data_IF_328681953057
#
_entry.id   IF_328681953057
#
_cell.length_a   1.000
_cell.length_b   1.000
_cell.length_c   1.000
_cell.angle_alpha   90.00
_cell.angle_beta   90.00
_cell.angle_gamma   90.00
#
_symmetry.space_group_name_H-M   'P 1'
#
loop_
_entity.id
_entity.type
_entity.pdbx_description
1 polymer ?
#
# COMPACT_ATOMS: atom_id res chain seq x y z
N UNK A 1 -13.70 5.38 -12.89
CA UNK A 1 -14.13 6.79 -12.28
C UNK A 1 -14.62 6.17 -10.54
N UNK A 2 -14.70 6.50 -9.07
CA UNK A 2 -14.69 6.34 -8.41
C UNK A 2 -15.45 7.91 -7.51
N UNK A 3 -16.35 7.92 -7.23
CA UNK A 3 -17.05 9.01 -6.36
C UNK A 3 -18.02 8.56 -4.63
N UNK A 4 -17.52 9.52 -4.34
CA UNK A 4 -18.15 9.30 -2.26
C UNK A 4 -18.81 10.65 -2.06
N UNK A 5 -19.82 10.79 -2.00
CA UNK A 5 -20.73 11.42 -1.00
C UNK A 5 -20.48 10.90 0.52
N UNK A 6 -20.12 12.07 1.28
CA UNK A 6 -20.09 11.54 2.49
C UNK A 6 -20.90 12.61 3.63
N UNK A 7 -21.59 12.05 4.57
CA UNK A 7 -22.34 12.77 5.47
C UNK A 7 -21.66 12.05 7.11
N UNK A 8 -21.52 12.78 8.24
CA UNK A 8 -20.79 12.09 9.29
C UNK A 8 -21.68 13.42 10.02
N UNK A 9 -21.95 12.95 10.90
CA UNK A 9 -22.50 13.26 12.59
C UNK A 9 -21.76 12.80 13.45
N UNK A 10 -21.46 13.62 14.62
CA UNK A 10 -20.82 13.43 15.85
C UNK A 10 -20.53 14.26 17.03
N UNK A 11 -20.70 13.52 18.24
CA UNK A 11 -20.88 14.67 19.24
C UNK A 11 -19.33 14.23 19.95
N UNK A 12 -19.09 14.95 20.81
CA UNK A 12 -17.71 15.10 21.80
C UNK A 12 -17.96 15.98 23.28
N UNK A 13 -17.95 14.82 24.30
CA UNK A 13 -18.49 15.23 25.46
C UNK A 13 -17.13 15.13 26.49
N UNK A 14 -16.81 16.00 27.45
CA UNK A 14 -15.29 15.74 28.07
C UNK A 14 -15.81 15.90 29.86
N UNK A 15 -15.86 15.30 30.50
CA UNK A 15 -16.24 14.47 31.88
C UNK A 15 -15.49 14.42 33.08
N UNK A 16 -14.96 15.24 33.04
CA UNK A 16 -13.48 15.12 34.12
C UNK A 16 -12.06 14.41 33.51
N UNK A 17 -11.85 13.18 33.83
CA UNK A 17 -10.66 12.90 33.17
C UNK A 17 -11.44 11.91 31.89
N UNK A 18 -12.61 11.87 31.44
CA UNK A 18 -13.43 11.06 30.47
C UNK A 18 -13.85 12.28 29.42
N UNK A 19 -13.36 11.30 27.96
CA UNK A 19 -13.84 11.78 26.93
C UNK A 19 -14.46 10.80 26.17
N UNK A 20 -15.62 11.35 25.57
CA UNK A 20 -16.51 10.14 25.28
C UNK A 20 -17.12 10.98 23.63
N UNK A 21 -16.20 10.02 22.56
CA UNK A 21 -17.14 10.42 20.95
C UNK A 21 -18.22 9.59 21.01
N UNK A 22 -19.26 9.50 20.28
CA UNK A 22 -20.20 8.94 19.08
C UNK A 22 -20.72 9.64 18.32
N UNK A 23 -20.90 8.52 17.36
CA UNK A 23 -21.67 9.35 15.94
C UNK A 23 -22.16 8.26 14.78
N UNK A 24 -22.34 8.61 13.48
CA UNK A 24 -22.65 8.01 12.35
C UNK A 24 -22.80 8.52 11.12
N UNK A 25 -22.60 7.65 10.55
CA UNK A 25 -21.72 7.65 8.76
C UNK A 25 -22.91 7.33 8.12
N UNK A 26 -22.53 7.85 6.86
CA UNK A 26 -24.02 7.82 5.76
C UNK A 26 -23.12 8.41 4.85
N UNK A 27 -22.93 7.30 3.67
CA UNK A 27 -22.25 7.82 2.36
C UNK A 27 -22.59 6.58 1.19
N UNK A 28 -23.01 7.62 -0.35
CA UNK A 28 -22.89 7.03 -1.22
C UNK A 28 -21.70 7.18 -1.83
N UNK A 29 -21.62 5.86 -2.38
CA UNK A 29 -20.25 5.93 -3.70
C UNK A 29 -20.86 5.36 -4.37
N UNK A 30 -20.18 5.52 -5.79
CA UNK A 30 -20.44 5.25 -6.99
C UNK A 30 -18.93 4.97 -7.61
N UNK A 31 -18.98 3.87 -8.38
CA UNK A 31 -17.89 3.19 -9.15
C UNK A 31 -18.64 3.25 -10.28
N UNK A 32 -17.82 3.74 -11.48
CA UNK A 32 -17.90 3.45 -12.82
C UNK A 32 -16.68 2.67 -14.02
N UNK A 33 -16.58 1.71 -14.27
CA UNK A 33 -15.39 1.56 -15.58
C UNK A 33 -15.81 1.28 -16.70
N UNK A 34 -15.48 1.71 -17.71
CA UNK A 34 -15.59 1.78 -19.00
C UNK A 34 -14.38 1.10 -19.93
N UNK A 35 -14.21 -0.37 -20.12
CA UNK A 35 -13.07 -0.62 -21.04
C UNK A 35 -13.34 -0.76 -22.09
N UNK A 36 -12.58 -0.72 -23.42
CA UNK A 36 -12.71 -1.32 -24.53
C UNK A 36 -11.48 -1.42 -24.92
N UNK A 37 -11.04 -2.44 -25.22
CA UNK A 37 -9.67 -3.71 -25.67
C UNK A 37 -10.00 -4.34 -26.96
N UNK A 38 -9.23 -4.00 -28.01
CA UNK A 38 -9.29 -4.92 -29.31
C UNK A 38 -8.33 -5.93 -29.30
N UNK A 39 -9.03 -7.08 -29.56
CA UNK A 39 -7.85 -8.70 -28.74
C UNK A 39 -7.54 -8.46 -29.97
N UNK A 40 -5.88 -8.41 -30.38
CA UNK A 40 -5.11 -8.28 -31.55
C UNK A 40 -5.03 -9.70 -32.10
N UNK A 41 -5.19 -10.91 -31.68
CA UNK A 41 -4.38 -12.48 -32.43
C UNK A 41 -6.05 -12.88 -32.54
N UNK A 42 -7.17 -12.39 -32.78
CA UNK A 42 -8.82 -12.70 -33.24
C UNK A 42 -9.10 -11.50 -33.95
N UNK A 43 -8.88 -11.27 -35.24
CA UNK A 43 -9.28 -10.64 -35.92
C UNK A 43 -10.79 -10.25 -36.25
N UNK A 44 -11.56 -9.34 -34.94
CA UNK A 44 -12.74 -9.10 -35.09
C UNK A 44 -13.33 -8.88 -33.85
N UNK A 45 -12.25 -9.96 -32.49
CA UNK A 45 -12.60 -9.88 -30.98
C UNK A 45 -12.61 -7.93 -30.15
N UNK A 46 -13.45 -7.45 -29.99
CA UNK A 46 -13.19 -6.65 -29.04
C UNK A 46 -14.13 -6.80 -27.52
N UNK A 47 -13.05 -6.67 -26.78
CA UNK A 47 -13.49 -6.51 -25.35
C UNK A 47 -14.36 -5.04 -25.05
N UNK A 48 -15.52 -5.25 -25.02
CA UNK A 48 -16.35 -3.71 -24.80
C UNK A 48 -16.92 -4.16 -23.05
N UNK A 49 -16.65 -3.75 -22.30
CA UNK A 49 -16.88 -3.80 -20.75
C UNK A 49 -17.18 -2.54 -20.25
N UNK A 50 -18.52 -2.51 -19.47
CA UNK A 50 -18.90 -1.30 -19.00
C UNK A 50 -20.13 -1.87 -18.02
N UNK A 51 -19.42 -1.03 -16.65
CA UNK A 51 -20.25 -1.41 -15.04
C UNK A 51 -20.39 0.36 -14.65
N UNK A 52 -21.64 0.03 -13.78
CA UNK A 52 -21.99 0.88 -12.81
C UNK A 52 -21.86 0.43 -11.53
N UNK A 53 -21.60 0.77 -10.52
CA UNK A 53 -21.74 0.05 -8.97
C UNK A 53 -22.55 1.44 -8.04
N UNK A 54 -23.88 1.43 -7.59
CA UNK A 54 -24.24 2.67 -6.97
C UNK A 54 -24.14 1.64 -5.31
N UNK A 55 -23.74 2.40 -4.17
CA UNK A 55 -24.15 1.83 -2.85
C UNK A 55 -24.06 2.71 -1.76
N UNK A 56 -25.04 2.39 -0.72
CA UNK A 56 -25.33 3.60 0.29
C UNK A 56 -24.63 2.05 1.49
N UNK A 57 -24.10 3.12 2.45
CA UNK A 57 -23.19 2.80 3.25
C UNK A 57 -23.40 3.37 4.71
N UNK A 58 -23.44 2.89 5.47
CA UNK A 58 -23.93 3.67 7.18
C UNK A 58 -23.29 2.98 7.84
N UNK A 59 -22.61 3.39 9.35
CA UNK A 59 -21.89 3.49 9.83
C UNK A 59 -22.24 3.76 11.60
N UNK A 60 -21.87 3.08 12.53
CA UNK A 60 -21.97 3.82 14.09
C UNK A 60 -20.64 3.63 14.83
N UNK A 61 -20.54 4.83 15.33
CA UNK A 61 -19.03 4.44 16.31
C UNK A 61 -19.52 5.22 17.68
N UNK A 62 -18.33 4.90 18.78
CA UNK A 62 -18.62 5.25 20.12
C UNK A 62 -16.80 5.31 20.44
N UNK A 63 -16.11 5.82 20.84
CA UNK A 63 -14.77 5.73 21.58
C UNK A 63 -15.24 6.64 23.41
N UNK A 64 -14.65 5.41 23.98
CA UNK A 64 -14.50 6.04 25.55
C UNK A 64 -13.52 6.53 25.79
N UNK A 65 -12.58 7.44 26.15
CA UNK A 65 -10.88 7.87 26.33
C UNK A 65 -10.94 8.09 27.62
N UNK A 66 -10.11 7.65 28.74
CA UNK A 66 -9.96 7.77 30.00
C UNK A 66 -7.85 8.51 30.11
N UNK A 67 -7.76 9.77 30.96
CA UNK A 67 -6.44 9.77 31.32
C UNK A 67 -6.50 10.36 32.84
N UNK A 68 -5.53 9.78 33.47
CA UNK A 68 -5.28 10.07 34.85
C UNK A 68 -4.96 11.21 34.84
N UNK A 69 -5.34 12.10 35.96
CA UNK A 69 -5.09 13.52 36.38
C UNK A 69 -3.66 13.92 36.43
N UNK A 70 -2.40 13.13 36.01
CA UNK A 70 -1.37 13.21 36.20
C UNK A 70 -0.71 12.49 34.43
N UNK A 71 -1.45 12.78 33.83
CA UNK A 71 -1.51 12.17 32.48
C UNK A 71 -0.28 10.93 32.02
N UNK A 72 -0.25 10.27 33.38
CA UNK A 72 0.40 9.15 33.39
C UNK A 72 0.14 7.53 32.94
N UNK A 73 -0.84 8.16 33.07
CA UNK A 73 -2.07 6.77 32.40
C UNK A 73 -2.93 7.17 31.50
N UNK A 74 -2.96 6.46 29.84
CA UNK A 74 -4.11 6.82 29.16
C UNK A 74 -4.99 5.53 28.87
N UNK A 75 -5.86 5.77 28.49
CA UNK A 75 -6.74 4.83 28.01
C UNK A 75 -7.90 5.17 26.97
N UNK A 76 -8.28 4.45 25.84
CA UNK A 76 -9.08 4.10 24.73
C UNK A 76 -9.82 3.14 24.18
N UNK A 77 -10.80 2.59 24.43
CA UNK A 77 -11.62 1.84 24.27
C UNK A 77 -12.83 2.62 23.09
N UNK A 78 -12.75 1.95 21.58
CA UNK A 78 -13.56 2.47 20.78
C UNK A 78 -14.50 1.10 20.03
N UNK A 79 -15.42 1.39 19.67
CA UNK A 79 -16.62 0.60 18.88
C UNK A 79 -17.04 1.20 17.93
N UNK A 80 -17.02 0.19 16.43
CA UNK A 80 -17.83 0.81 15.05
C UNK A 80 -17.62 -0.41 14.81
N UNK A 81 -19.08 -0.09 13.98
CA UNK A 81 -19.65 -1.25 12.97
C UNK A 81 -20.05 -0.27 11.50
N UNK A 82 -19.97 -0.94 10.23
CA UNK A 82 -20.29 -0.82 9.46
C UNK A 82 -21.12 -1.50 8.26
N UNK A 83 -21.63 -1.73 7.30
CA UNK A 83 -22.88 -1.78 6.75
C UNK A 83 -23.15 -1.26 5.16
N UNK A 84 -23.55 -2.03 4.20
CA UNK A 84 -23.77 -1.09 3.04
C UNK A 84 -25.58 -2.40 2.45
N UNK A 85 -26.01 -1.74 1.56
CA UNK A 85 -26.56 -2.41 0.37
C UNK A 85 -25.97 -3.29 -0.99
N UNK A 86 -25.11 -3.29 -0.73
CA UNK A 86 -24.36 -4.43 -1.52
C UNK A 86 -24.71 -5.82 -1.96
N UNK A 87 -24.57 -6.38 -1.04
CA UNK A 87 -24.97 -7.56 -0.30
C UNK A 87 -25.85 -8.01 0.96
N UNK A 88 -26.27 -9.41 0.71
CA UNK A 88 -27.23 -9.91 1.90
C UNK A 88 -25.91 -9.64 3.28
N UNK A 89 -24.85 -10.73 2.74
CA UNK A 89 -23.54 -10.69 3.57
C UNK A 89 -23.00 -9.17 4.26
N UNK A 90 -23.43 -8.14 3.53
CA UNK A 90 -22.90 -6.63 3.94
C UNK A 90 -23.71 -5.98 4.78
N UNK A 91 -24.93 -6.44 4.89
CA UNK A 91 -25.81 -5.52 5.07
C UNK A 91 -26.09 -5.46 7.06
N UNK A 92 -25.58 -6.72 7.27
CA UNK A 92 -26.03 -6.89 8.57
C UNK A 92 -24.84 -6.03 9.92
N UNK A 93 -25.03 -4.94 10.25
CA UNK A 93 -24.32 -4.44 11.45
C UNK A 93 -23.67 -5.24 12.27
N UNK A 94 -24.35 -5.83 12.62
CA UNK A 94 -23.74 -7.03 13.97
C UNK A 94 -22.20 -8.18 13.57
N UNK A 95 -22.39 -7.94 11.90
CA UNK A 95 -21.02 -9.09 11.54
C UNK A 95 -19.66 -8.13 10.93
N UNK A 96 -19.88 -7.15 10.95
CA UNK A 96 -18.46 -5.93 10.91
C UNK A 96 -18.34 -5.09 12.63
N UNK A 97 -18.71 -5.58 13.34
CA UNK A 97 -18.37 -5.10 14.89
C UNK A 97 -16.58 -4.76 15.04
N UNK A 98 -16.35 -3.67 15.27
CA UNK A 98 -14.71 -3.34 15.09
C UNK A 98 -14.34 -2.91 16.83
N UNK A 99 -14.60 -3.74 17.54
CA UNK A 99 -13.31 -3.45 18.62
C UNK A 99 -12.38 -2.72 18.29
N UNK A 100 -11.72 -1.68 19.79
CA UNK A 100 -10.55 -1.15 19.13
C UNK A 100 -9.96 -1.02 20.86
N UNK A 101 -8.98 -1.00 21.65
CA UNK A 101 -8.14 -0.78 22.67
C UNK A 101 -6.99 -0.31 22.28
N UNK A 102 -6.51 0.92 23.02
CA UNK A 102 -5.18 1.54 23.20
C UNK A 102 -5.23 1.74 25.00
N UNK A 103 -3.96 1.39 24.81
CA UNK A 103 -3.11 1.89 26.04
C UNK A 103 -2.00 2.84 25.84
N UNK A 104 -1.60 3.46 27.30
CA UNK A 104 -0.18 4.48 27.18
C UNK A 104 -0.16 4.77 28.96
N UNK A 105 1.32 3.91 29.25
CA UNK A 105 1.71 4.03 30.45
C UNK A 105 3.20 5.09 30.47
N UNK A 106 3.36 6.13 31.14
CA UNK A 106 4.68 7.25 31.35
C UNK A 106 5.20 5.94 32.73
N UNK A 107 6.18 5.15 32.20
CA UNK A 107 7.20 4.42 32.80
C UNK A 107 7.80 5.51 33.63
N UNK A 108 8.40 6.54 33.13
CA UNK A 108 9.51 7.30 34.18
C UNK A 108 9.03 8.55 33.50
N UNK A 109 9.52 9.92 33.33
CA UNK A 109 9.90 10.70 32.99
C UNK A 109 10.42 10.82 31.30
N UNK A 110 9.42 10.93 30.31
CA UNK A 110 10.40 11.17 29.21
C UNK A 110 10.02 9.21 28.56
N UNK A 111 9.78 8.44 29.19
CA UNK A 111 9.46 6.89 28.59
C UNK A 111 8.26 6.69 28.76
N UNK A 112 7.43 6.36 27.95
CA UNK A 112 6.28 5.67 27.34
C UNK A 112 6.00 4.45 27.20
N UNK A 113 5.12 3.25 27.91
CA UNK A 113 5.41 1.70 26.98
C UNK A 113 3.63 2.36 26.40
N UNK A 114 3.00 1.88 25.03
CA UNK A 114 1.92 1.83 24.55
C UNK A 114 1.73 0.61 24.18
N UNK A 115 0.35 0.41 23.92
CA UNK A 115 -0.06 -1.33 23.09
C UNK A 115 -1.12 -0.97 22.71
N UNK A 116 -1.57 -1.17 21.48
CA UNK A 116 -2.97 -1.18 20.76
C UNK A 116 -3.49 -2.55 20.45
N UNK A 117 -4.65 -2.74 20.45
CA UNK A 117 -5.34 -4.25 19.86
C UNK A 117 -6.52 -3.70 19.04
N UNK A 118 -7.11 -4.55 17.95
CA UNK A 118 -8.05 -4.13 17.25
C UNK A 118 -8.85 -5.23 16.22
N UNK A 119 -9.94 -5.11 16.11
CA UNK A 119 -10.52 -5.43 14.59
C UNK A 119 -10.93 -4.35 13.71
N UNK A 120 -10.49 -4.50 12.35
CA UNK A 120 -10.93 -3.36 11.22
C UNK A 120 -11.73 -4.27 10.24
N UNK A 121 -12.43 -3.49 9.56
CA UNK A 121 -13.29 -4.16 8.32
C UNK A 121 -13.22 -3.21 7.24
N UNK A 122 -12.62 -3.44 6.14
CA UNK A 122 -12.33 -2.93 5.13
C UNK A 122 -13.61 -3.78 3.76
N UNK A 123 -14.24 -2.41 3.02
CA UNK A 123 -14.59 -2.98 1.77
C UNK A 123 -13.72 -3.62 0.77
N UNK A 124 -13.96 -5.20 0.00
CA UNK A 124 -12.93 -5.53 -1.29
C UNK A 124 -13.36 -3.56 -2.15
N UNK A 125 -11.66 -4.38 -3.15
CA UNK A 125 -12.14 -2.90 -4.35
C UNK A 125 -13.38 -2.74 -4.96
N UNK A 126 -13.40 -1.54 -5.22
CA UNK A 126 -14.70 -1.49 -6.12
C UNK A 126 -14.79 -1.94 -7.39
N UNK A 127 -13.14 -2.57 -8.33
CA UNK A 127 -12.86 -3.16 -9.58
C UNK A 127 -13.59 -4.44 -9.18
N UNK A 128 -13.31 -5.00 -7.92
CA UNK A 128 -14.15 -6.28 -7.89
C UNK A 128 -15.95 -6.20 -7.51
N UNK A 129 -16.26 -5.44 -6.69
CA UNK A 129 -17.57 -5.45 -6.48
C UNK A 129 -18.13 -5.26 -7.46
N UNK A 130 -17.65 -4.16 -8.48
CA UNK A 130 -17.94 -3.99 -9.58
C UNK A 130 -18.03 -4.85 -11.02
N UNK A 131 -17.55 -5.64 -10.83
CA UNK A 131 -17.43 -7.03 -11.63
C UNK A 131 -18.66 -7.47 -12.24
N UNK A 132 -19.25 -7.89 -13.51
CA UNK A 132 -19.98 -8.18 -13.78
C UNK A 132 -19.38 -9.12 -15.04
N UNK A 133 -20.28 -10.16 -15.33
CA UNK A 133 -20.30 -11.42 -16.20
C UNK A 133 -20.55 -10.30 -17.85
N UNK A 134 -20.26 -11.03 -18.87
CA UNK A 134 -21.06 -11.00 -20.24
C UNK A 134 -22.67 -10.70 -20.35
N UNK A 135 -23.16 -11.23 -19.37
CA UNK A 135 -25.07 -11.16 -19.33
C UNK A 135 -24.75 -9.99 -18.62
N UNK A 136 -24.28 -9.10 -18.14
CA UNK A 136 -24.12 -8.03 -17.24
C UNK A 136 -24.85 -8.41 -15.87
N UNK A 137 -24.63 -9.90 -15.45
CA UNK A 137 -24.53 -9.84 -14.27
C UNK A 137 -23.45 -9.65 -12.87
N UNK A 138 -23.74 -9.61 -11.89
CA UNK A 138 -23.02 -9.65 -10.89
C UNK A 138 -22.11 -10.94 -10.31
N UNK A 139 -20.76 -10.99 -10.38
CA UNK A 139 -20.31 -12.05 -10.25
C UNK A 139 -19.84 -12.37 -9.12
N UNK A 140 -19.51 -11.15 -8.30
CA UNK A 140 -18.73 -10.80 -6.84
C UNK A 140 -19.69 -10.66 -5.94
N UNK A 141 -20.78 -11.18 -5.72
CA UNK A 141 -22.24 -10.76 -5.21
C UNK A 141 -22.02 -10.93 -3.58
N UNK A 142 -21.14 -12.25 -3.44
CA UNK A 142 -21.09 -13.25 -1.90
C UNK A 142 -19.27 -12.81 -1.60
N UNK A 143 -19.20 -11.40 -2.48
CA UNK A 143 -17.83 -10.92 -1.31
C UNK A 143 -18.42 -10.35 0.00
N UNK A 144 -17.20 -10.61 0.79
CA UNK A 144 -17.81 -9.96 2.18
C UNK A 144 -16.86 -8.80 2.72
N UNK A 145 -16.83 -7.98 3.38
CA UNK A 145 -15.97 -7.25 4.20
C UNK A 145 -14.52 -7.91 4.00
N UNK A 146 -13.37 -7.39 4.07
CA UNK A 146 -12.48 -7.94 4.59
C UNK A 146 -12.13 -7.43 6.12
N UNK A 147 -11.27 -8.37 7.01
CA UNK A 147 -11.09 -8.38 7.74
C UNK A 147 -9.68 -8.33 8.41
N UNK A 148 -9.18 -7.33 9.33
CA UNK A 148 -8.05 -7.79 9.93
C UNK A 148 -7.80 -7.43 11.53
N UNK A 149 -7.50 -8.52 12.65
CA UNK A 149 -6.83 -8.03 13.61
C UNK A 149 -5.46 -7.43 13.56
N UNK A 150 -5.15 -6.53 14.20
CA UNK A 150 -4.00 -5.86 14.77
C UNK A 150 -3.45 -5.59 16.18
N UNK A 151 -2.84 -6.08 16.41
CA UNK A 151 -1.57 -5.41 17.67
C UNK A 151 -0.69 -4.89 17.67
N UNK A 152 -0.25 -4.12 18.43
CA UNK A 152 1.37 -3.44 18.18
C UNK A 152 1.40 -3.31 19.79
N UNK A 153 2.62 -3.38 19.90
CA UNK A 153 3.41 -2.82 21.21
C UNK A 153 4.45 -2.03 21.30
N UNK A 154 4.94 -0.50 21.55
CA UNK A 154 5.75 0.08 21.14
C UNK A 154 6.42 1.37 22.81
N UNK A 155 7.55 1.23 22.80
CA UNK A 155 8.52 2.30 23.69
C UNK A 155 8.89 3.46 22.91
N UNK A 156 8.38 4.12 23.34
CA UNK A 156 8.46 6.18 22.90
C UNK A 156 9.68 7.02 24.04
N UNK A 157 10.71 7.01 23.74
CA UNK A 157 11.84 8.19 24.84
C UNK A 157 11.91 9.38 24.01
N UNK A 158 11.06 10.06 24.79
CA UNK A 158 11.44 11.61 25.20
C UNK A 158 12.58 12.29 26.45
N UNK A 159 13.47 12.14 26.29
CA UNK A 159 14.49 12.61 27.38
C UNK A 159 14.98 14.21 27.32
N UNK A 160 13.49 14.79 26.21
CA UNK A 160 13.43 16.11 26.56
C UNK A 160 12.59 16.85 25.13
N UNK A 161 12.83 17.90 25.01
CA UNK A 161 12.08 18.49 23.55
C UNK A 161 12.92 18.53 22.14
N UNK A 162 13.85 17.89 22.35
CA UNK A 162 14.58 17.85 21.07
C UNK A 162 15.07 16.59 20.33
N UNK A 163 14.93 15.31 21.59
CA UNK A 163 15.07 14.22 21.23
C UNK A 163 13.69 13.37 21.29
N UNK A 164 13.40 12.64 20.40
CA UNK A 164 12.14 11.76 20.24
C UNK A 164 13.23 10.16 19.33
N UNK A 165 12.66 9.22 20.35
CA UNK A 165 12.95 7.74 19.78
C UNK A 165 11.96 6.89 20.32
N UNK A 166 11.02 6.36 19.36
CA UNK A 166 10.39 5.36 19.63
C UNK A 166 10.83 3.67 18.76
N UNK A 167 10.32 2.88 19.01
CA UNK A 167 10.33 1.09 18.67
C UNK A 167 8.94 0.95 18.99
N UNK A 168 8.56 0.13 17.70
CA UNK A 168 7.30 -0.22 17.82
C UNK A 168 7.35 -1.89 17.25
N UNK A 169 6.67 -2.85 17.70
CA UNK A 169 6.36 -4.12 17.05
C UNK A 169 5.25 -4.36 16.81
N UNK A 170 4.78 -4.86 15.79
CA UNK A 170 3.06 -4.86 14.88
C UNK A 170 3.31 -6.03 14.47
N UNK A 171 1.49 -6.67 14.61
CA UNK A 171 1.27 -7.74 13.99
C UNK A 171 -0.11 -7.91 13.64
N UNK A 172 -0.34 -8.14 12.32
CA UNK A 172 -1.77 -7.78 11.42
C UNK A 172 -1.89 -9.30 10.48
N UNK A 173 -3.05 -9.84 11.01
CA UNK A 173 -3.73 -11.04 10.47
C UNK A 173 -4.95 -10.51 9.48
N UNK A 174 -4.70 -11.08 8.58
CA UNK A 174 -6.04 -10.63 7.53
C UNK A 174 -6.52 -11.76 7.44
N UNK A 175 -8.19 -11.64 7.17
CA UNK A 175 -8.90 -12.66 6.69
C UNK A 175 -10.25 -12.52 5.98
N UNK A 176 -10.72 -13.05 5.32
CA UNK A 176 -11.82 -12.87 3.75
C UNK A 176 -10.89 -12.08 2.93
N UNK A 177 -9.57 -11.97 2.67
CA UNK A 177 -9.26 -11.94 1.62
C UNK A 177 -9.65 -11.57 0.30
N UNK A 178 -9.96 -11.13 -0.63
CA UNK A 178 -10.42 -11.01 -2.09
C UNK A 178 -9.30 -12.48 -2.80
N UNK A 179 -9.80 -13.47 -3.37
CA UNK A 179 -8.71 -14.48 -4.24
C UNK A 179 -9.33 -14.60 -5.41
N UNK A 180 -8.32 -14.93 -6.44
CA UNK A 180 -8.74 -14.90 -7.21
C UNK A 180 -9.03 -16.19 -7.84
N UNK A 181 -10.68 -16.50 -8.19
CA UNK A 181 -10.63 -17.71 -8.93
C UNK A 181 -9.66 -18.52 -10.36
N UNK A 182 -9.68 -17.40 -11.06
CA UNK A 182 -9.19 -17.78 -12.10
C UNK A 182 -7.14 -18.27 -11.99
N UNK A 183 -6.30 -17.29 -11.53
CA UNK A 183 -5.20 -17.64 -11.09
C UNK A 183 -5.33 -18.63 -9.98
N UNK A 184 -5.80 -18.68 -9.36
CA UNK A 184 -5.68 -19.98 -7.84
C UNK A 184 -4.83 -18.38 -6.93
N UNK A 185 -4.95 -17.08 -6.56
CA UNK A 185 -4.06 -17.01 -6.07
C UNK A 185 -4.90 -15.38 -5.54
N UNK A 186 -4.01 -15.38 -4.07
CA UNK A 186 -5.04 -14.27 -3.38
C UNK A 186 -4.42 -12.79 -4.14
N UNK A 187 -5.44 -11.50 -3.99
CA UNK A 187 -6.12 -10.79 -4.61
C UNK A 187 -4.17 -9.94 -4.28
N UNK A 188 -4.44 -9.64 -3.16
CA UNK A 188 -3.32 -8.95 -2.47
C UNK A 188 -1.58 -9.44 -2.82
N UNK A 189 -1.82 -10.70 -3.46
CA UNK A 189 -0.23 -10.87 -4.31
C UNK A 189 -0.43 -10.48 -5.35
N UNK A 190 -1.34 -10.25 -6.54
CA UNK A 190 -1.39 -9.19 -7.77
C UNK A 190 -0.89 -7.92 -7.68
N UNK A 191 0.28 -7.56 -8.19
CA UNK A 191 0.59 -5.81 -7.60
C UNK A 191 1.60 -5.49 -8.81
N UNK A 192 2.28 -6.42 -9.84
CA UNK A 192 2.92 -5.43 -10.98
C UNK A 192 2.55 -6.20 -12.40
N UNK A 193 0.81 -6.33 -12.17
CA UNK A 193 0.42 -5.81 -13.78
C UNK A 193 0.23 -4.93 -13.86
N UNK A 194 0.20 -4.11 -14.84
CA UNK A 194 -0.15 -2.65 -15.36
C UNK A 194 -1.60 -3.20 -15.62
N UNK A 195 -2.39 -3.98 -15.37
CA UNK A 195 -3.94 -4.24 -15.23
C UNK A 195 -4.90 -3.92 -14.50
N UNK A 196 -5.83 -3.51 -14.62
CA UNK A 196 -6.84 -3.39 -13.28
C UNK A 196 -7.04 -4.69 -12.40
N UNK A 197 -6.70 -4.50 -11.56
CA UNK A 197 -6.66 -5.78 -10.19
C UNK A 197 -8.25 -5.63 -10.05
N UNK A 198 -8.44 -7.24 -9.32
CA UNK A 198 -9.91 -7.56 -9.48
C UNK A 198 -11.27 -7.72 -10.17
N UNK A 199 -10.31 -7.01 -11.78
CA UNK A 199 -11.96 -7.11 -12.49
C UNK A 199 -12.03 -8.47 -12.76
N UNK A 200 -12.74 -9.31 -12.32
CA UNK A 200 -12.08 -10.46 -12.22
C UNK A 200 -13.34 -11.95 -11.25
N UNK A 201 -13.72 -13.15 -11.33
CA UNK A 201 -14.65 -13.61 -10.90
C UNK A 201 -13.45 -13.99 -9.59
N UNK A 202 -14.27 -13.44 -8.12
CA UNK A 202 -13.46 -13.38 -6.82
C UNK A 202 -13.98 -14.48 -5.71
N UNK A 203 -13.11 -14.58 -4.82
CA UNK A 203 -14.11 -15.11 -3.54
C UNK A 203 -13.44 -14.63 -2.30
N UNK A 204 -14.21 -14.32 -1.13
CA UNK A 204 -13.43 -14.04 0.19
C UNK A 204 -13.00 -15.08 0.78
N UNK A 205 -12.13 -15.92 0.30
CA UNK A 205 -11.12 -16.61 1.07
C UNK A 205 -10.32 -16.69 1.81
N UNK A 206 -9.14 -15.91 1.07
CA UNK A 206 -8.25 -15.73 1.36
C UNK A 206 -7.72 -15.57 2.71
N UNK A 207 -6.53 -15.66 3.11
CA UNK A 207 -5.69 -15.30 4.62
C UNK A 207 -4.81 -14.63 3.97
N UNK A 208 -4.01 -13.71 4.97
CA UNK A 208 -2.86 -12.85 5.05
C UNK A 208 -2.35 -12.46 6.92
N UNK A 209 -0.90 -11.99 6.47
CA UNK A 209 -0.20 -11.65 7.80
C UNK A 209 0.62 -10.37 7.03
N UNK A 210 0.76 -9.77 8.41
CA UNK A 210 1.99 -8.81 8.06
C UNK A 210 2.62 -8.76 9.75
N UNK A 211 3.99 -8.66 9.73
CA UNK A 211 4.67 -8.04 11.25
C UNK A 211 5.39 -7.69 10.77
N UNK A 212 6.27 -6.98 11.79
CA UNK A 212 7.56 -6.12 11.76
C UNK A 212 7.50 -5.40 12.87
N UNK A 213 8.78 -4.36 12.70
CA UNK A 213 9.07 -3.63 13.69
C UNK A 213 9.90 -2.14 12.96
N UNK A 214 8.68 -1.32 13.52
CA UNK A 214 9.11 0.08 13.48
C UNK A 214 9.91 1.03 14.43
N UNK A 215 11.06 1.82 13.58
CA UNK A 215 11.71 2.65 14.55
C UNK A 215 11.81 3.95 13.86
N UNK A 216 11.13 4.79 14.68
CA UNK A 216 11.14 6.25 14.51
C UNK A 216 12.24 7.14 15.51
N UNK A 217 13.36 7.87 14.69
CA UNK A 217 13.91 8.97 15.61
C UNK A 217 13.62 10.25 14.84
N UNK A 218 13.57 10.98 15.99
CA UNK A 218 13.76 12.58 16.04
C UNK A 218 14.66 13.64 16.53
N UNK A 219 15.61 14.35 15.92
CA UNK A 219 16.50 14.87 16.87
C UNK A 219 16.83 16.27 16.20
N UNK A 220 16.59 17.27 17.19
CA UNK A 220 17.07 18.97 17.28
C UNK A 220 18.28 18.96 17.70
N UNK A 221 19.33 18.67 17.16
CA UNK A 221 20.65 19.51 17.47
C UNK A 221 20.93 20.79 17.25
N UNK A 222 21.91 21.21 18.71
CA UNK A 222 22.05 22.59 18.56
C UNK A 222 21.38 23.86 18.13
N UNK A 223 20.14 23.77 18.56
CA UNK A 223 18.66 24.08 17.42
C UNK A 223 18.79 25.07 15.87
N UNK A 224 20.01 23.77 14.80
CA UNK A 224 20.27 23.91 13.56
C UNK A 224 20.06 23.09 13.16
N UNK A 225 20.13 22.02 13.46
CA UNK A 225 20.28 20.38 12.60
C UNK A 225 19.17 19.79 12.86
N UNK A 226 17.81 19.83 12.04
CA UNK A 226 16.89 18.78 12.46
C UNK A 226 17.00 17.41 11.48
N UNK A 227 16.48 16.33 12.68
CA UNK A 227 16.99 15.25 11.58
C UNK A 227 15.25 14.48 12.49
N UNK A 228 15.29 13.58 10.88
CA UNK A 228 14.22 12.59 11.26
C UNK A 228 14.78 11.48 10.52
N UNK A 229 14.47 10.49 11.38
CA UNK A 229 15.02 8.82 10.42
C UNK A 229 13.91 7.92 10.87
N UNK A 230 13.82 7.15 9.74
CA UNK A 230 12.58 6.19 9.79
C UNK A 230 13.29 4.68 9.35
N UNK A 231 12.81 3.58 10.24
CA UNK A 231 13.06 2.16 9.68
C UNK A 231 12.15 1.54 9.53
N UNK A 232 11.68 0.16 9.20
CA UNK A 232 10.48 -0.38 9.08
C UNK A 232 11.05 -1.52 8.82
N UNK A 233 11.23 -3.03 9.69
CA UNK A 233 11.85 -4.25 9.51
C UNK A 233 9.77 -5.30 8.91
N UNK A 234 9.97 -5.80 8.29
CA UNK A 234 8.47 -6.32 7.62
C UNK A 234 8.51 -7.34 6.60
N UNK A 235 7.51 -8.38 7.08
CA UNK A 235 6.73 -9.67 6.23
C UNK A 235 5.51 -9.04 6.21
N UNK A 236 5.17 -9.05 4.23
CA UNK A 236 3.96 -9.29 4.54
C UNK A 236 3.60 -10.64 3.18
N UNK A 237 2.44 -11.39 3.80
CA UNK A 237 2.60 -12.53 2.88
C UNK A 237 0.82 -13.26 3.05
N UNK A 238 -0.06 -13.50 2.20
CA UNK A 238 -1.30 -14.52 1.80
C UNK A 238 -0.93 -15.60 1.03
N UNK A 239 -2.24 -16.60 1.80
CA UNK A 239 -2.00 -17.46 1.52
C UNK A 239 -4.01 -17.71 1.15
N UNK A 240 -4.18 -18.91 -0.01
CA UNK A 240 -5.67 -19.20 0.25
C UNK A 240 -6.36 -19.49 0.98
N UNK A 241 -5.73 -20.71 1.97
CA UNK A 241 -6.61 -21.43 3.10
C UNK A 241 -5.49 -21.59 4.15
N UNK A 242 -5.45 -22.40 5.01
CA UNK A 242 -5.01 -22.49 6.31
C UNK A 242 -4.01 -23.76 5.70
N UNK A 243 -4.37 -24.37 4.75
CA UNK A 243 -3.41 -25.57 4.44
C UNK A 243 -2.31 -25.35 3.46
N UNK A 244 -2.85 -24.11 2.88
CA UNK A 244 -1.83 -23.45 1.56
C UNK A 244 -0.76 -22.70 2.28
N UNK A 245 0.43 -22.68 1.47
CA UNK A 245 1.54 -22.04 2.00
C UNK A 245 1.78 -20.52 1.51
N UNK A 246 2.42 -19.97 2.56
CA UNK A 246 2.27 -18.39 2.11
C UNK A 246 3.25 -18.00 1.02
N UNK A 247 2.32 -16.94 0.42
CA UNK A 247 3.09 -16.33 -0.90
C UNK A 247 3.19 -14.86 -0.21
N UNK A 248 4.38 -14.55 -1.30
CA UNK A 248 5.06 -12.34 -0.36
C UNK A 248 3.93 -12.08 -1.03
N UNK A 249 3.35 -10.72 -0.60
CA UNK A 249 2.42 -9.92 -1.28
C UNK A 249 3.17 -9.06 -2.20
N UNK A 250 2.79 -8.49 -2.89
CA UNK A 250 3.60 -7.74 -4.18
C UNK A 250 4.05 -6.65 -3.53
N UNK A 251 3.68 -6.16 -2.57
CA UNK A 251 4.43 -4.57 -1.60
C UNK A 251 5.42 -5.60 -0.25
N UNK A 252 5.69 -7.06 -0.09
CA UNK A 252 6.57 -7.56 0.49
C UNK A 252 8.23 -6.78 0.37
N UNK A 253 8.32 -5.62 0.20
CA UNK A 253 10.02 -5.13 0.42
C UNK A 253 10.87 -5.64 1.10
N UNK A 254 10.41 -6.31 2.86
CA UNK A 254 11.55 -6.66 3.77
C UNK A 254 12.03 -4.79 4.72
N UNK A 255 12.30 -4.46 3.78
CA UNK A 255 12.29 -3.08 5.04
C UNK A 255 12.56 -1.69 4.16
N UNK A 256 12.03 -0.65 4.91
CA UNK A 256 12.56 0.26 4.52
C UNK A 256 13.09 1.58 4.96
N UNK A 257 13.99 2.20 5.00
CA UNK A 257 14.62 3.44 5.47
C UNK A 257 14.49 4.69 4.95
N UNK A 258 14.26 5.77 6.00
CA UNK A 258 14.51 6.87 5.60
C UNK A 258 15.10 7.74 6.51
N UNK A 259 15.80 8.67 6.08
CA UNK A 259 16.06 9.98 6.85
C UNK A 259 16.57 11.03 6.12
N UNK A 260 15.86 11.75 6.64
CA UNK A 260 16.14 13.07 6.43
C UNK A 260 16.77 14.58 7.78
N UNK A 261 17.92 15.15 6.95
CA UNK A 261 18.18 15.91 7.99
C UNK A 261 18.16 17.65 7.26
N UNK A 262 18.07 18.70 7.71
CA UNK A 262 18.11 19.95 7.22
C UNK A 262 18.78 20.56 8.28
N UNK A 263 19.62 21.11 7.76
CA UNK A 263 20.79 22.33 8.55
C UNK A 263 21.16 23.68 8.18
N UNK A 264 20.20 24.57 9.59
CA UNK A 264 20.62 25.90 9.41
C UNK A 264 21.47 26.57 9.19
N UNK A 265 22.43 27.12 7.95
CA UNK A 265 23.12 28.03 8.28
C UNK A 265 23.07 29.33 8.88
N UNK A 266 23.97 30.40 9.39
CA UNK A 266 24.20 31.70 9.26
C UNK A 266 23.44 32.16 7.74
N UNK A 267 23.08 33.68 8.14
CA UNK A 267 22.07 34.62 6.89
C UNK A 267 21.00 34.11 6.01
N UNK A 268 20.31 32.95 6.75
CA UNK A 268 19.44 32.17 6.05
C UNK A 268 19.78 31.47 4.83
N UNK A 269 20.27 30.34 4.82
CA UNK A 269 20.92 29.39 4.17
C UNK A 269 20.67 28.03 4.66
N UNK A 270 19.60 27.32 3.84
CA UNK A 270 19.92 25.83 4.41
C UNK A 270 19.97 24.48 3.63
N UNK A 271 20.54 23.84 3.74
CA UNK A 271 20.74 22.38 3.35
C UNK A 271 20.12 21.09 3.75
N UNK A 272 19.23 20.84 2.99
CA UNK A 272 18.46 19.66 2.92
C UNK A 272 19.35 18.11 2.48
N UNK A 273 18.69 17.12 3.04
CA UNK A 273 19.41 16.02 2.55
C UNK A 273 18.29 14.84 2.73
N UNK A 274 18.06 13.80 1.91
CA UNK A 274 17.31 12.83 2.12
C UNK A 274 17.84 11.62 1.51
N UNK A 275 17.82 10.45 2.64
CA UNK A 275 18.47 9.33 1.96
C UNK A 275 17.16 8.05 2.46
N UNK A 276 16.71 7.34 1.15
CA UNK A 276 15.35 6.74 1.04
C UNK A 276 16.12 5.48 0.34
N UNK A 277 15.66 4.79 1.28
CA UNK A 277 16.74 2.66 0.84
C UNK A 277 14.78 1.84 1.15
N UNK A 278 14.61 1.10 0.16
CA UNK A 278 13.94 0.64 0.10
C UNK A 278 14.29 -1.08 -0.57
N UNK A 279 14.45 -2.28 0.15
CA UNK A 279 14.30 -3.64 -0.19
C UNK A 279 13.68 -3.87 -2.11
N UNK A 280 14.25 -5.07 -2.32
CA UNK A 280 13.59 -5.68 -3.61
C UNK A 280 12.13 -5.50 -3.31
N UNK A 281 11.04 -5.31 -3.80
CA UNK A 281 10.10 -6.12 -4.20
C UNK A 281 10.10 -7.44 -4.79
N UNK A 282 9.01 -8.01 -4.57
CA UNK A 282 9.14 -9.83 -5.18
C UNK A 282 8.57 -9.54 -6.54
N UNK A 283 8.66 -10.61 -7.28
CA UNK A 283 8.26 -10.94 -8.63
C UNK A 283 8.05 -12.23 -9.34
N UNK A 284 7.17 -12.38 -9.72
CA UNK A 284 6.70 -14.20 -10.42
C UNK A 284 7.71 -14.45 -11.51
N UNK A 285 8.87 -15.23 -11.63
CA UNK A 285 9.48 -15.62 -12.81
C UNK A 285 8.43 -16.02 -13.96
N UNK A 286 9.05 -15.83 -15.09
CA UNK A 286 8.53 -16.50 -16.18
C UNK A 286 9.09 -17.75 -16.52
N UNK A 287 7.80 -18.84 -16.99
CA UNK A 287 8.41 -20.01 -17.58
C UNK A 287 8.52 -19.43 -19.14
N UNK A 288 9.89 -19.76 -19.07
CA UNK A 288 10.70 -19.33 -20.52
C UNK A 288 10.39 -21.03 -21.28
N UNK A 289 10.18 -21.87 -20.53
CA UNK A 289 9.86 -22.79 -21.59
C UNK A 289 8.49 -23.02 -22.39
N UNK A 290 7.80 -22.82 -21.64
CA UNK A 290 6.18 -22.66 -22.19
C UNK A 290 6.17 -21.35 -23.06
N UNK A 291 7.04 -19.97 -22.58
CA UNK A 291 7.01 -19.12 -23.80
C UNK A 291 7.81 -18.93 -24.82
N UNK A 292 8.88 -20.18 -25.05
CA UNK A 292 9.53 -20.78 -26.17
C UNK A 292 8.71 -20.82 -27.00
N UNK A 293 8.07 -21.84 -26.70
CA UNK A 293 7.22 -22.53 -27.60
C UNK A 293 6.73 -21.25 -28.98
N UNK A 294 6.57 -22.00 -30.30
CA UNK A 294 6.01 -20.57 -31.01
C UNK A 294 4.41 -20.87 -30.91
N UNK A 295 4.13 -22.07 -30.58
CA UNK A 295 2.43 -22.23 -31.04
C UNK A 295 2.11 -21.36 -29.75
N UNK A 296 2.51 -21.43 -28.55
CA UNK A 296 1.81 -20.64 -26.81
C UNK A 296 2.79 -18.93 -27.58
N UNK A 297 3.52 -18.78 -27.42
CA UNK A 297 4.19 -17.45 -27.72
C UNK A 297 3.01 -16.31 -28.93
N UNK A 298 2.77 -17.59 -29.83
CA UNK A 298 1.95 -16.58 -30.84
C UNK A 298 0.32 -16.94 -30.46
N UNK A 299 -0.17 -17.76 -29.21
CA UNK A 299 -1.07 -17.44 -28.84
C UNK A 299 -2.11 -16.53 -28.01
N UNK A 300 -0.49 -15.46 -27.30
CA UNK A 300 -0.90 -14.36 -26.40
C UNK A 300 -0.45 -13.17 -26.91
N UNK A 301 0.91 -13.80 -27.07
CA UNK A 301 1.80 -12.27 -27.91
C UNK A 301 2.96 -11.89 -26.83
N UNK A 302 2.70 -12.68 -25.90
CA UNK A 302 3.32 -12.29 -24.57
C UNK A 302 4.27 -13.68 -23.73
N UNK A 303 4.73 -13.17 -22.78
CA UNK A 303 5.73 -14.67 -22.20
C UNK A 303 4.56 -14.73 -21.07
N UNK A 304 4.85 -16.24 -20.61
CA UNK A 304 3.81 -16.72 -19.66
C UNK A 304 4.39 -16.82 -18.00
N UNK A 305 3.70 -16.42 -17.07
CA UNK A 305 4.45 -16.34 -15.90
C UNK A 305 4.66 -17.93 -15.33
N UNK A 306 5.26 -18.17 -14.48
CA UNK A 306 5.31 -20.13 -13.92
C UNK A 306 4.84 -19.40 -12.35
N UNK A 307 3.49 -19.11 -12.43
CA UNK A 307 2.65 -19.31 -11.79
C UNK A 307 2.60 -20.66 -10.41
N UNK A 308 3.86 -21.69 -10.34
CA UNK A 308 4.27 -22.62 -9.41
C UNK A 308 5.32 -21.91 -8.62
N UNK A 309 5.99 -20.52 -9.09
CA UNK A 309 6.81 -19.83 -8.59
C UNK A 309 5.93 -18.32 -8.34
N UNK A 310 4.94 -18.40 -7.99
CA UNK A 310 4.65 -17.33 -7.57
C UNK A 310 5.17 -16.01 -6.74
N UNK A 311 5.55 -14.99 -6.74
CA UNK A 311 6.32 -13.80 -6.19
C UNK A 311 7.60 -14.66 -5.50
N UNK A 312 8.27 -15.51 -5.91
CA UNK A 312 9.40 -15.95 -5.37
C UNK A 312 10.66 -15.39 -5.58
N UNK A 313 10.69 -14.55 -7.11
CA UNK A 313 11.96 -13.73 -7.45
C UNK A 313 11.72 -12.78 -6.69
N UNK A 314 13.06 -11.84 -6.35
CA UNK A 314 13.28 -10.96 -5.67
C UNK A 314 14.20 -9.45 -6.29
N UNK A 315 13.38 -8.42 -6.93
CA UNK A 315 14.28 -7.57 -6.84
C UNK A 315 15.92 -6.79 -6.31
N UNK A 316 16.20 -6.63 -7.21
CA UNK A 316 17.60 -5.70 -6.06
C UNK A 316 17.22 -4.53 -5.26
N UNK A 317 17.46 -3.93 -4.20
CA UNK A 317 17.19 -3.07 -3.52
C UNK A 317 17.78 -1.95 -3.89
N UNK A 318 16.70 -0.59 -3.25
CA UNK A 318 17.32 0.51 -4.38
C UNK A 318 17.28 1.87 -2.69
N UNK A 319 18.12 2.36 -3.12
CA UNK A 319 18.58 3.50 -2.31
C UNK A 319 18.78 5.06 -3.41
N UNK A 320 18.29 5.83 -2.61
CA UNK A 320 18.23 6.96 -3.32
C UNK A 320 18.85 8.54 -2.10
N UNK A 321 19.31 9.13 -2.76
CA UNK A 321 19.88 10.38 -1.94
C UNK A 321 19.36 12.02 -3.13
N UNK A 322 18.87 12.82 -2.03
CA UNK A 322 18.52 14.00 -2.67
C UNK A 322 18.92 15.13 -1.78
N UNK A 323 19.59 16.63 -2.33
CA UNK A 323 19.95 17.34 -2.05
C UNK A 323 19.47 18.84 -1.87
N UNK A 324 19.20 19.48 -1.14
CA UNK A 324 18.41 20.68 -1.25
C UNK A 324 19.06 21.69 -0.89
N UNK A 325 19.41 23.05 -1.18
CA UNK A 325 20.09 24.06 -0.74
C UNK A 325 18.83 25.26 -0.67
N UNK A 326 18.01 25.89 -0.22
CA UNK A 326 17.63 27.27 0.21
C UNK A 326 18.17 28.19 0.54
N UNK A 327 18.13 29.43 0.10
CA UNK A 327 18.59 30.62 0.65
C UNK A 327 16.95 31.65 0.41
N UNK A 328 16.86 31.99 1.59
CA UNK A 328 15.84 32.92 1.72
C UNK A 328 16.58 34.39 2.56
N UNK A 329 15.36 35.17 1.73
CA UNK A 329 15.57 37.11 1.80
C UNK A 329 14.78 37.48 2.62
N UNK A 330 14.48 38.20 4.04
CA UNK A 330 13.85 39.08 4.50
C UNK A 330 13.87 40.34 4.20
N UNK A 331 12.66 40.90 3.29
CA UNK A 331 12.56 42.19 3.14
C UNK A 331 10.97 43.12 3.75
N UNK A 332 11.15 44.29 3.79
CA UNK A 332 10.06 44.87 5.12
C UNK A 332 8.80 44.49 4.96
N UNK A 333 8.39 43.48 3.71
CA UNK A 333 7.35 43.48 3.12
C UNK A 333 6.37 42.04 2.82
N UNK A 334 7.71 41.85 2.79
CA UNK A 334 7.79 40.21 2.03
C UNK A 334 9.81 39.30 2.13
N UNK A 335 8.69 38.28 1.12
CA UNK A 335 9.70 36.82 2.12
C UNK A 335 10.09 36.69 0.44
N UNK A 336 11.52 36.68 0.19
CA UNK A 336 11.81 35.63 -1.26
C UNK A 336 12.75 34.51 -0.61
N UNK A 337 12.37 33.30 -1.04
CA UNK A 337 13.35 32.08 -1.44
C UNK A 337 13.71 31.71 -2.42
N UNK A 338 14.80 31.29 -2.66
CA UNK A 338 15.44 30.45 -3.96
C UNK A 338 15.74 29.02 -3.11
N UNK A 339 15.31 28.07 -3.86
CA UNK A 339 16.08 26.83 -4.06
C UNK A 339 16.48 26.05 -5.24
N UNK A 340 17.70 25.07 -4.71
CA UNK A 340 18.19 24.25 -6.01
C UNK A 340 17.59 22.79 -5.28
N UNK A 341 16.86 22.04 -5.67
CA UNK A 341 16.95 20.98 -5.00
C UNK A 341 17.12 19.56 -6.47
N UNK A 342 17.82 18.67 -5.89
CA UNK A 342 18.79 17.87 -6.54
C UNK A 342 18.49 16.73 -5.85
N UNK A 343 17.00 16.42 -7.08
CA UNK A 343 16.66 14.24 -6.51
C UNK A 343 17.55 13.38 -7.30
N UNK A 344 17.88 12.34 -6.66
CA UNK A 344 18.52 10.95 -6.89
C UNK A 344 20.01 11.17 -7.34
N UNK A 345 20.81 12.23 -6.25
CA UNK A 345 22.39 12.75 -6.85
C UNK A 345 23.30 11.61 -7.04
N UNK A 346 22.80 10.22 -6.67
CA UNK A 346 23.68 9.49 -6.76
C UNK A 346 23.53 8.65 -8.36
N UNK A 347 22.45 9.15 -8.74
CA UNK A 347 21.85 8.85 -10.26
C UNK A 347 21.44 7.26 -10.51
N UNK A 348 21.25 6.95 -9.16
CA UNK A 348 20.61 5.08 -8.78
C UNK A 348 19.35 4.86 -9.60
N UNK A 349 19.73 3.86 -10.45
CA UNK A 349 18.87 3.04 -10.81
C UNK A 349 17.73 1.87 -10.47
N UNK A 350 16.10 2.34 -10.24
CA UNK A 350 15.13 1.53 -10.38
C UNK A 350 15.05 0.61 -10.81
N UNK A 351 15.17 -0.81 -10.68
CA UNK A 351 15.00 -1.71 -11.78
C UNK A 351 13.81 -2.53 -11.84
N UNK A 352 13.25 -2.68 -12.22
CA UNK A 352 12.11 -3.28 -12.67
C UNK A 352 12.51 -5.03 -13.01
N UNK A 353 11.11 -5.92 -12.92
CA UNK A 353 11.20 -7.24 -13.62
C UNK A 353 11.73 -6.67 -15.20
N UNK A 354 12.53 -7.83 -15.68
CA UNK A 354 13.06 -7.93 -16.95
C UNK A 354 11.89 -8.80 -18.00
N UNK A 355 11.86 -8.30 -18.86
CA UNK A 355 10.95 -8.25 -20.37
C UNK A 355 11.55 -9.53 -20.95
N UNK A 356 10.57 -10.61 -20.60
CA UNK A 356 11.20 -11.57 -21.55
C UNK A 356 10.00 -11.50 -22.87
N UNK A 357 11.17 -11.62 -23.98
CA UNK A 357 10.65 -11.18 -25.34
C UNK A 357 11.11 -12.68 -26.81
N UNK A 358 10.27 -12.87 -27.38
CA UNK A 358 10.64 -13.79 -28.40
C UNK A 358 11.84 -12.94 -29.32
N UNK A 359 12.83 -13.76 -30.12
CA UNK A 359 13.44 -12.54 -31.19
C UNK A 359 12.82 -12.76 -32.62
N UNK A 360 11.50 -13.65 -32.59
CA UNK A 360 11.23 -14.31 -33.87
C UNK A 360 12.15 -15.30 -34.72
N UNK A 361 13.40 -15.89 -34.15
CA UNK A 361 13.77 -16.19 -34.69
C UNK A 361 13.79 -17.99 -34.36
N UNK A 362 13.48 -19.08 -35.12
CA UNK A 362 13.44 -20.13 -34.67
C UNK A 362 14.54 -20.82 -34.44
N UNK A 363 14.53 -21.52 -33.41
CA UNK A 363 15.84 -21.75 -32.81
C UNK A 363 16.25 -23.43 -33.34
N UNK A 364 15.07 -24.21 -33.49
CA UNK A 364 14.82 -25.41 -33.90
C UNK A 364 13.87 -25.65 -35.24
N UNK A 365 14.56 -25.54 -36.07
CA UNK A 365 13.28 -25.01 -37.46
C UNK A 365 13.02 -26.53 -38.12
N UNK A 366 13.62 -27.58 -37.75
CA UNK A 366 13.74 -28.88 -37.72
C UNK A 366 12.59 -29.74 -37.18
N UNK A 367 12.45 -29.18 -36.10
CA UNK A 367 11.37 -29.52 -35.54
C UNK A 367 9.96 -29.61 -35.64
N UNK A 368 8.96 -30.57 -35.21
CA UNK A 368 7.50 -30.49 -35.71
C UNK A 368 7.16 -29.23 -34.97
N UNK A 369 5.96 -28.39 -35.76
CA UNK A 369 6.13 -27.55 -35.24
C UNK A 369 4.97 -27.38 -33.88
N UNK A 370 4.40 -27.85 -32.88
CA UNK A 370 4.40 -28.61 -31.59
C UNK A 370 5.56 -28.33 -31.14
N UNK A 371 6.62 -28.75 -31.34
CA UNK A 371 7.93 -28.13 -30.25
C UNK A 371 8.72 -27.49 -31.06
N UNK A 372 8.69 -26.76 -32.24
CA UNK A 372 9.46 -25.58 -32.88
C UNK A 372 9.48 -24.43 -31.39
N UNK A 373 10.28 -23.60 -30.97
CA UNK A 373 10.85 -23.14 -30.30
C UNK A 373 11.27 -21.55 -30.59
N UNK A 374 10.99 -20.07 -30.24
CA UNK A 374 11.46 -18.97 -30.42
C UNK A 374 12.88 -18.99 -29.74
N UNK A 375 13.80 -18.12 -30.13
CA UNK A 375 15.00 -17.80 -29.72
C UNK A 375 14.21 -16.63 -28.30
N UNK A 376 14.44 -16.98 -27.17
CA UNK A 376 14.09 -15.65 -26.33
C UNK A 376 15.22 -15.06 -25.61
N UNK A 377 14.95 -13.54 -25.49
CA UNK A 377 15.69 -12.26 -24.78
C UNK A 377 15.01 -11.99 -23.68
N UNK A 378 16.48 -11.71 -22.98
CA UNK A 378 15.12 -11.08 -21.43
C UNK A 378 15.60 -9.35 -21.64
N UNK A 379 14.63 -8.08 -21.53
CA UNK A 379 15.08 -6.83 -21.83
C UNK A 379 14.87 -6.42 -20.56
N UNK A 380 16.35 -5.80 -20.23
CA UNK A 380 16.64 -5.00 -18.87
C UNK A 380 15.40 -3.99 -18.63
N UNK A 381 15.01 -3.44 -18.04
CA UNK A 381 14.29 -2.31 -17.40
C UNK A 381 14.42 -1.56 -16.52
N UNK A 382 15.14 -0.27 -16.54
CA UNK A 382 15.81 0.38 -15.46
C UNK A 382 15.40 1.86 -15.54
N UNK A 383 14.67 2.21 -14.45
CA UNK A 383 14.03 4.03 -14.66
C UNK A 383 15.14 4.40 -13.21
N UNK A 384 14.99 6.17 -13.55
CA UNK A 384 15.76 6.99 -12.81
C UNK A 384 16.99 7.63 -13.23
N UNK A 385 16.25 8.66 -12.79
CA UNK A 385 17.64 9.61 -13.47
C UNK A 385 18.08 10.87 -12.20
N UNK A 386 19.38 11.96 -12.39
CA UNK A 386 19.34 12.59 -11.56
C UNK A 386 18.22 13.95 -12.11
N UNK A 387 17.75 14.45 -11.22
CA UNK A 387 16.37 15.31 -11.32
C UNK A 387 17.07 16.65 -11.01
N UNK A 388 17.29 17.83 -11.68
CA UNK A 388 17.59 19.17 -10.73
C UNK A 388 16.03 19.93 -10.59
N UNK A 389 15.87 20.79 -10.13
CA UNK A 389 14.50 21.46 -9.65
C UNK A 389 15.17 22.90 -9.24
N UNK A 390 15.01 23.91 -9.82
CA UNK A 390 14.79 25.27 -9.14
C UNK A 390 13.39 25.58 -8.82
N UNK A 391 13.46 26.71 -8.12
CA UNK A 391 12.28 27.46 -7.37
C UNK A 391 12.20 28.96 -6.85
N UNK A 392 11.68 29.63 -7.20
CA UNK A 392 11.14 30.24 -6.28
C UNK A 392 10.24 30.56 -5.42
N UNK A 393 10.33 30.91 -3.96
CA UNK A 393 8.92 31.14 -3.37
C UNK A 393 8.92 33.00 -2.97
N UNK A 394 7.53 33.37 -3.51
CA UNK A 394 7.27 34.60 -2.97
C UNK A 394 5.93 34.62 -1.45
N UNK A 395 6.90 35.45 -0.38
CA UNK A 395 5.47 35.34 0.28
C UNK A 395 5.24 37.23 0.92
N UNK A 396 4.19 37.34 0.77
CA UNK A 396 3.63 38.82 1.04
C UNK A 396 2.67 39.15 2.20
#
# INVERSE_FOLDING_TARGET
VEQETKFRIENTSTFGNWKINFGATLDYSQYTNTTFQRVYIDEGRTFDYHTYLGMWRWGIFGTINYATTDERFTASLGVRTDANNFSSGMKGMGDQLSPRLSLSYRLTDGLYLSGNAGLYYQLPPYTGLGFKDNNGAWVNKYLRYMSVSQESLGLSWHPGNTFELSAEGFYKQYDKIPFSIADGIPLACKGNDYGVIGNEALSSTAQGRAYGIEILMKWLIAKKLNLASSFTLFKSEYRNNKQSEYIASAWDNRYIFNMSGTYNFPHNWSLGMKISCIGGAPYTPYDVEKSSLVTAWNAQGRPYYDYTKYNTGRLPAFGQLDVRVDKTFYLKRCMLGFYIDLQNVTNSKFKQPDILMSTGVIENPSAPMAEQRYKMKYITQKSGTLMPTLGITFEY
#
